data_IF_980018099095
#
_entry.id   IF_980018099095
#
_cell.length_a   1.000
_cell.length_b   1.000
_cell.length_c   1.000
_cell.angle_alpha   90.00
_cell.angle_beta   90.00
_cell.angle_gamma   90.00
#
_symmetry.space_group_name_H-M   'P 1'
#
loop_
_entity.id
_entity.type
_entity.pdbx_description
1 polymer ?
#
# COMPACT_ATOMS: atom_id res chain seq x y z
N UNK A 1 0.83 -29.20 8.13
CA UNK A 1 -0.19 -28.97 7.79
C UNK A 1 -0.77 -27.88 8.50
N UNK A 2 -0.89 -26.32 7.66
CA UNK A 2 -1.50 -25.44 8.92
C UNK A 2 -3.35 -25.44 8.27
N UNK A 3 -3.67 -24.91 9.43
CA UNK A 3 -5.41 -24.38 9.04
C UNK A 3 -5.64 -22.91 9.05
N UNK A 4 -5.80 -22.69 8.06
CA UNK A 4 -5.69 -21.08 7.90
C UNK A 4 -7.48 -20.48 7.98
N UNK A 5 -7.82 -19.23 8.03
CA UNK A 5 -9.04 -18.72 8.06
C UNK A 5 -9.09 -17.46 7.14
N UNK A 6 -10.05 -16.88 6.07
CA UNK A 6 -10.45 -15.76 5.64
C UNK A 6 -11.69 -15.45 5.93
N UNK A 7 -12.13 -13.89 5.95
CA UNK A 7 -12.99 -13.26 6.41
C UNK A 7 -13.82 -12.70 5.12
N UNK A 8 -14.80 -12.77 5.13
CA UNK A 8 -15.22 -11.11 3.83
C UNK A 8 -15.33 -10.06 4.80
N UNK A 9 -14.81 -9.24 4.08
CA UNK A 9 -15.49 -7.58 4.29
C UNK A 9 -16.47 -7.28 3.36
N UNK A 10 -17.82 -7.40 4.10
CA UNK A 10 -19.13 -6.62 3.72
C UNK A 10 -19.72 -5.81 3.90
N UNK A 11 -19.19 -4.45 4.84
CA UNK A 11 -19.17 -3.30 5.02
C UNK A 11 -19.35 -2.21 3.77
N UNK A 12 -20.16 -1.76 2.81
CA UNK A 12 -19.61 -0.97 1.82
C UNK A 12 -18.20 0.16 2.10
N UNK A 13 -18.74 0.78 3.00
CA UNK A 13 -17.49 1.61 3.66
C UNK A 13 -15.97 1.07 4.08
N UNK A 14 -15.76 -0.16 4.50
CA UNK A 14 -14.49 -0.57 4.86
C UNK A 14 -13.62 -1.42 3.86
N UNK A 15 -14.93 -1.85 2.46
CA UNK A 15 -14.27 -2.13 1.24
C UNK A 15 -13.62 -1.07 0.93
N UNK A 16 -14.14 0.10 0.75
CA UNK A 16 -13.55 1.54 0.22
C UNK A 16 -12.65 1.90 0.86
N UNK A 17 -12.48 1.95 2.22
CA UNK A 17 -11.45 1.81 2.73
C UNK A 17 -10.18 1.27 2.34
N UNK A 18 -10.51 0.00 2.30
CA UNK A 18 -9.12 -0.93 2.25
C UNK A 18 -9.15 -0.99 0.59
N UNK A 19 -9.60 -0.40 -0.30
CA UNK A 19 -9.14 -0.48 -1.70
C UNK A 19 -8.43 1.12 -1.41
N UNK A 20 -8.73 2.49 -0.90
CA UNK A 20 -7.41 3.54 -0.74
C UNK A 20 -6.14 2.98 -0.32
N UNK A 21 -6.55 2.65 0.89
CA UNK A 21 -5.15 1.79 1.49
C UNK A 21 -4.69 1.06 0.62
N UNK A 22 -5.14 -0.35 0.22
CA UNK A 22 -4.15 -1.03 -0.98
C UNK A 22 -3.57 -0.20 -1.96
N UNK A 23 -4.30 0.60 -3.00
CA UNK A 23 -3.94 1.98 -4.00
C UNK A 23 -2.72 2.98 -3.43
N UNK A 24 -2.85 3.13 -2.08
CA UNK A 24 -1.82 3.78 -1.63
C UNK A 24 -0.39 2.86 -1.67
N UNK A 25 -0.37 1.75 -1.14
CA UNK A 25 0.31 0.65 -1.27
C UNK A 25 1.02 0.94 -2.74
N UNK A 26 -0.01 0.35 -3.91
CA UNK A 26 0.37 0.16 -5.06
C UNK A 26 1.07 1.82 -5.42
N UNK A 27 0.83 2.58 -5.19
CA UNK A 27 1.65 3.92 -5.77
C UNK A 27 2.47 4.20 -4.82
N UNK A 28 3.21 2.80 -3.93
CA UNK A 28 4.70 3.79 -3.62
C UNK A 28 5.84 3.63 -4.40
N UNK A 29 6.46 4.31 -4.80
CA UNK A 29 7.72 4.38 -5.80
C UNK A 29 8.65 4.41 -5.33
N UNK A 30 8.60 4.43 -3.82
CA UNK A 30 10.45 4.92 -2.88
C UNK A 30 10.37 3.97 -2.02
N UNK A 31 9.98 2.81 -1.63
CA UNK A 31 10.02 1.84 -0.84
C UNK A 31 9.71 0.29 -0.71
N UNK A 32 8.47 0.42 -2.14
CA UNK A 32 8.35 -0.88 -2.40
C UNK A 32 9.48 -1.37 -3.64
N UNK A 33 9.63 -3.03 -3.54
CA UNK A 33 10.74 -3.73 -3.95
C UNK A 33 9.54 -4.55 -5.44
N UNK A 34 10.21 -4.44 -6.68
CA UNK A 34 9.16 -5.49 -7.41
C UNK A 34 9.76 -6.75 -7.85
N UNK A 35 9.24 -7.57 -6.99
CA UNK A 35 9.68 -8.65 -7.87
C UNK A 35 9.83 -9.17 -9.51
N UNK A 36 11.42 -9.66 -10.14
CA UNK A 36 11.23 -10.08 -11.24
C UNK A 36 10.96 -11.62 -11.83
N UNK A 37 11.08 -11.60 -12.91
CA UNK A 37 10.92 -13.32 -13.33
C UNK A 37 11.79 -14.03 -12.53
N UNK A 38 12.90 -13.66 -12.77
CA UNK A 38 13.88 -14.40 -12.13
C UNK A 38 14.36 -14.53 -10.28
N UNK A 39 13.60 -13.90 -9.82
CA UNK A 39 13.36 -13.78 -8.25
C UNK A 39 14.07 -12.91 -7.74
N UNK A 40 14.74 -12.20 -8.62
CA UNK A 40 15.31 -10.62 -7.74
C UNK A 40 14.56 -9.63 -7.55
N UNK A 41 14.96 -9.00 -6.85
CA UNK A 41 13.92 -7.69 -6.23
C UNK A 41 14.72 -6.17 -7.23
N UNK A 42 14.24 -5.01 -7.23
CA UNK A 42 14.57 -3.62 -7.99
C UNK A 42 13.81 -3.23 -6.66
N UNK A 43 14.46 -2.30 -5.92
CA UNK A 43 13.32 -1.15 -5.25
C UNK A 43 12.64 -0.32 -6.59
N UNK A 44 11.21 0.14 -6.24
CA UNK A 44 11.06 1.85 -7.13
C UNK A 44 11.65 2.67 -6.35
N UNK A 45 11.93 3.50 -7.77
CA UNK A 45 12.47 5.28 -7.57
C UNK A 45 11.37 5.53 -7.81
N UNK A 46 11.66 7.11 -7.53
CA UNK A 46 10.66 7.66 -8.26
C UNK A 46 11.18 8.17 -9.94
N UNK A 47 10.13 8.48 -10.33
CA UNK A 47 10.28 8.74 -12.19
C UNK A 47 11.05 9.89 -12.17
N UNK A 48 11.64 10.08 -13.08
CA UNK A 48 12.17 12.14 -13.53
C UNK A 48 10.58 12.90 -13.35
N UNK A 49 10.55 13.71 -12.23
CA UNK A 49 10.03 14.84 -12.11
C UNK A 49 8.77 14.44 -11.14
N UNK A 50 8.49 13.02 -11.05
CA UNK A 50 7.72 12.68 -10.00
C UNK A 50 7.86 12.77 -8.47
N UNK A 51 7.08 13.11 -7.40
CA UNK A 51 7.11 13.17 -6.39
C UNK A 51 7.13 11.75 -5.62
N UNK A 52 8.23 11.89 -4.48
CA UNK A 52 8.04 10.84 -3.88
C UNK A 52 7.11 10.06 -3.08
N UNK A 53 6.66 9.34 -3.08
CA UNK A 53 5.12 8.61 -2.59
C UNK A 53 5.53 7.53 -2.14
N UNK A 54 5.55 7.67 -0.12
CA UNK A 54 5.61 6.69 0.47
C UNK A 54 4.68 5.79 1.89
N UNK A 55 3.95 4.71 1.11
CA UNK A 55 2.70 4.80 1.41
C UNK A 55 2.74 4.65 3.06
N UNK A 56 3.61 4.06 3.80
CA UNK A 56 3.69 4.27 5.49
C UNK A 56 3.52 5.54 6.04
N UNK A 57 4.09 6.39 5.31
CA UNK A 57 4.38 7.96 5.79
C UNK A 57 2.68 8.51 5.58
N UNK A 58 1.98 8.40 4.05
CA UNK A 58 0.92 8.46 3.60
C UNK A 58 -0.13 7.63 5.02
N UNK A 59 -0.13 6.67 5.06
CA UNK A 59 -0.97 5.61 6.11
C UNK A 59 -1.12 6.32 7.64
N UNK A 60 0.49 6.83 7.64
CA UNK A 60 0.17 7.28 8.95
C UNK A 60 -0.21 8.20 9.59
N UNK A 61 -0.01 9.50 8.44
CA UNK A 61 -0.55 10.94 8.65
C UNK A 61 -1.87 10.90 8.63
N UNK A 62 -2.73 10.06 7.76
CA UNK A 62 -4.30 9.75 7.90
C UNK A 62 -4.49 9.36 9.45
N UNK A 63 -4.07 8.37 9.32
CA UNK A 63 -4.26 7.75 10.98
C UNK A 63 -3.79 8.56 12.28
N UNK A 64 -2.88 9.49 11.75
CA UNK A 64 -2.60 10.24 13.39
C UNK A 64 -3.79 11.85 12.97
N UNK A 65 -3.64 12.33 11.71
CA UNK A 65 -4.52 13.37 11.35
C UNK A 65 -5.18 14.15 12.58
N UNK A 66 -5.11 14.89 12.62
CA UNK A 66 -6.51 15.03 13.86
C UNK A 66 -7.48 15.49 12.74
N UNK A 67 -9.07 14.78 13.33
CA UNK A 67 -10.12 14.67 12.73
C UNK A 67 -10.60 16.84 12.50
N UNK A 68 -10.67 17.17 11.31
CA UNK A 68 -11.30 18.34 10.73
C UNK A 68 -12.98 18.52 11.83
#
# INVERSE_FOLDING_TARGET
>A
HRVETAFPVEEPALIARLREDLDTYLADNCQAWVLQPDGSYIQNQPGEGEERLASQLVLLERLTGKPN
#
